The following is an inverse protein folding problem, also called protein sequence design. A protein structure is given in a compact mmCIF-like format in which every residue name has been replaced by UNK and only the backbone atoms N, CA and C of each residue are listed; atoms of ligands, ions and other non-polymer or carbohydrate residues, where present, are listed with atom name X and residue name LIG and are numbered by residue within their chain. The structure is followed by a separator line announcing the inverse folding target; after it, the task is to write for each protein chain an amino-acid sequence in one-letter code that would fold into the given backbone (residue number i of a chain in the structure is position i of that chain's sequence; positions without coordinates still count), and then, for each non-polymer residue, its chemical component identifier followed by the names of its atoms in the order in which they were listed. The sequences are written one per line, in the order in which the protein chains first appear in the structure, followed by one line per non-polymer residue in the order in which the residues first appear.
data_IF_726997087070
#
_entry.id   IF_726997087070
#
_cell.length_a   1.000
_cell.length_b   1.000
_cell.length_c   1.000
_cell.angle_alpha   90.00
_cell.angle_beta   90.00
_cell.angle_gamma   90.00
#
_symmetry.space_group_name_H-M   'P 1'
#
loop_
_entity.id
_entity.type
_entity.pdbx_description
1 polymer ?
#
# COMPACT_ATOMS: atom_id res chain seq x y z
N UNK A 1 -15.09 29.37 2.53
CA UNK A 1 -15.48 28.51 3.83
C UNK A 1 -15.76 27.63 3.90
N UNK A 2 -14.99 26.85 3.74
CA UNK A 2 -15.35 25.31 4.03
C UNK A 2 -15.81 25.10 5.29
N UNK A 3 -16.97 24.34 5.27
CA UNK A 3 -17.61 23.45 6.69
C UNK A 3 -16.57 22.82 7.59
N UNK A 4 -16.27 23.41 8.41
CA UNK A 4 -15.40 21.97 9.18
C UNK A 4 -16.18 21.23 9.52
N UNK A 5 -16.52 19.93 9.36
CA UNK A 5 -17.12 19.16 10.40
C UNK A 5 -16.92 19.31 11.83
N UNK A 6 -17.83 19.27 12.69
CA UNK A 6 -17.18 19.57 13.99
C UNK A 6 -16.83 18.32 14.75
N UNK A 7 -15.74 18.37 16.03
CA UNK A 7 -14.87 17.67 16.59
C UNK A 7 -16.18 16.26 16.73
N UNK A 8 -17.28 16.97 17.59
CA UNK A 8 -18.22 15.49 18.11
C UNK A 8 -18.95 15.15 16.54
N UNK A 9 -19.07 15.57 15.46
CA UNK A 9 -19.95 15.14 14.36
C UNK A 9 -19.05 14.23 13.60
N UNK A 10 -17.28 14.39 13.52
CA UNK A 10 -16.57 13.74 12.64
C UNK A 10 -16.30 12.30 13.89
N UNK A 11 -16.85 12.82 14.81
CA UNK A 11 -16.50 11.18 16.04
C UNK A 11 -17.54 10.78 15.68
N UNK A 12 -18.65 10.73 15.68
CA UNK A 12 -20.40 10.43 15.66
C UNK A 12 -20.03 9.80 14.39
N UNK A 13 -19.68 9.80 13.28
CA UNK A 13 -19.57 9.43 11.85
C UNK A 13 -18.70 8.23 11.89
N UNK A 14 -17.25 8.48 12.77
CA UNK A 14 -16.20 7.63 12.32
C UNK A 14 -17.49 5.88 13.88
N UNK A 15 -17.53 6.36 14.24
CA UNK A 15 -18.57 5.28 15.68
C UNK A 15 -19.56 4.85 14.97
N UNK A 16 -20.46 5.79 13.84
CA UNK A 16 -21.36 4.83 13.20
C UNK A 16 -20.80 3.80 12.26
N UNK A 17 -19.89 4.28 11.66
CA UNK A 17 -19.26 3.48 9.94
C UNK A 17 -18.46 2.39 11.25
N UNK A 18 -18.25 2.32 12.46
CA UNK A 18 -17.34 1.21 13.30
C UNK A 18 -18.50 0.49 13.63
N UNK A 19 -19.53 1.02 13.74
CA UNK A 19 -20.57 -0.01 14.11
C UNK A 19 -21.19 -1.00 13.13
N UNK A 20 -21.13 -0.19 12.30
CA UNK A 20 -21.95 -0.92 10.89
C UNK A 20 -20.90 -2.15 10.91
N UNK A 21 -19.66 -1.75 10.83
CA UNK A 21 -18.27 -2.47 10.50
C UNK A 21 -18.96 -3.96 11.37
N UNK A 22 -19.12 -3.87 12.58
CA UNK A 22 -19.09 -4.50 13.58
C UNK A 22 -20.10 -5.09 13.64
N UNK A 23 -21.33 -4.92 13.03
CA UNK A 23 -22.77 -5.42 12.77
C UNK A 23 -22.58 -6.41 11.01
N UNK A 24 -21.69 -6.13 10.53
CA UNK A 24 -21.76 -6.95 9.08
C UNK A 24 -20.54 -8.18 9.28
N UNK A 25 -19.04 -7.53 10.55
CA UNK A 25 -18.53 -8.61 10.81
C UNK A 25 -19.59 -9.78 11.80
N UNK A 26 -20.41 -9.58 12.87
CA UNK A 26 -21.31 -10.14 13.38
C UNK A 26 -21.87 -11.07 12.56
N UNK A 27 -22.55 -10.63 11.65
CA UNK A 27 -23.45 -11.15 10.53
C UNK A 27 -22.95 -11.56 9.73
N UNK A 28 -21.58 -12.07 9.30
CA UNK A 28 -20.44 -12.37 8.32
C UNK A 28 -20.55 -14.06 8.76
N UNK A 29 -21.48 -15.12 8.14
CA UNK A 29 -20.99 -16.43 7.89
C UNK A 29 -20.06 -17.01 6.80
N UNK A 30 -19.22 -17.76 7.30
CA UNK A 30 -18.41 -18.85 6.48
C UNK A 30 -18.88 -20.13 6.29
N UNK A 31 -19.57 -20.27 5.62
CA UNK A 31 -20.26 -21.97 5.69
C UNK A 31 -19.26 -22.73 5.34
N UNK A 32 -18.02 -22.63 4.98
CA UNK A 32 -17.06 -23.47 4.49
C UNK A 32 -16.18 -23.69 6.29
N UNK A 33 -15.94 -22.60 6.85
CA UNK A 33 -15.29 -22.26 7.80
C UNK A 33 -15.26 -23.38 9.37
N UNK A 34 -14.33 -23.49 9.91
CA UNK A 34 -14.86 -24.48 11.42
C UNK A 34 -15.16 -23.25 12.04
N UNK A 35 -16.89 -23.59 12.59
CA UNK A 35 -17.60 -22.82 13.53
C UNK A 35 -16.63 -22.32 14.63
N UNK A 36 -15.67 -22.65 15.32
CA UNK A 36 -14.78 -22.03 16.45
C UNK A 36 -14.08 -21.14 15.88
N UNK A 37 -13.31 -21.27 14.66
CA UNK A 37 -12.29 -20.47 13.94
C UNK A 37 -12.92 -18.75 13.66
N UNK A 38 -13.94 -19.11 13.01
CA UNK A 38 -15.25 -18.38 12.62
C UNK A 38 -15.36 -17.38 14.16
N UNK A 39 -15.70 -18.16 14.91
CA UNK A 39 -15.85 -17.40 16.18
C UNK A 39 -14.51 -16.39 16.62
N UNK A 40 -13.20 -16.76 16.62
CA UNK A 40 -12.43 -16.49 17.34
C UNK A 40 -12.00 -15.15 16.28
N UNK A 41 -12.15 -15.04 14.70
CA UNK A 41 -11.83 -14.24 13.69
C UNK A 41 -12.85 -12.93 14.57
N UNK A 42 -14.06 -13.52 14.45
CA UNK A 42 -14.97 -12.44 14.94
C UNK A 42 -14.44 -11.81 16.03
N UNK A 43 -14.38 -11.94 17.39
CA UNK A 43 -13.86 -11.90 19.21
C UNK A 43 -12.78 -10.84 18.60
N UNK A 44 -11.82 -11.25 17.62
CA UNK A 44 -10.52 -10.13 17.54
C UNK A 44 -10.98 -9.00 16.78
N UNK A 45 -11.67 -9.50 15.14
CA UNK A 45 -11.94 -7.93 14.67
C UNK A 45 -12.70 -7.21 15.11
N UNK A 46 -13.76 -7.79 16.42
CA UNK A 46 -14.59 -6.46 17.06
C UNK A 46 -13.54 -6.22 18.30
N UNK A 47 -12.81 -6.46 18.84
CA UNK A 47 -11.67 -6.09 19.75
C UNK A 47 -10.89 -5.16 19.06
N UNK A 48 -10.40 -5.61 17.82
CA UNK A 48 -9.11 -4.19 17.01
C UNK A 48 -10.18 -3.21 16.67
N UNK A 49 -11.14 -2.99 16.24
CA UNK A 49 -12.75 -2.24 16.06
C UNK A 49 -13.02 -1.31 17.27
N UNK A 50 -12.85 -1.74 18.32
CA UNK A 50 -12.63 -1.00 19.67
C UNK A 50 -11.62 -0.31 20.05
N UNK A 51 -10.83 -1.35 20.17
CA UNK A 51 -9.22 -0.66 20.18
C UNK A 51 -9.19 0.76 19.20
N UNK A 52 -9.32 0.77 18.08
CA UNK A 52 -9.65 1.44 17.03
C UNK A 52 -10.16 2.68 17.04
N UNK A 53 -11.42 2.38 17.79
CA UNK A 53 -12.72 3.39 18.30
C UNK A 53 -11.65 4.50 19.68
N UNK A 54 -11.59 4.09 20.41
CA UNK A 54 -10.94 4.55 21.75
C UNK A 54 -9.65 5.18 21.12
N UNK A 55 -8.64 5.03 20.14
CA UNK A 55 -7.76 5.42 19.67
C UNK A 55 -8.06 6.42 18.40
N UNK A 56 -8.70 6.52 18.24
CA UNK A 56 -9.41 7.93 17.01
C UNK A 56 -9.82 8.40 18.04
N UNK A 57 -10.88 8.32 19.10
CA UNK A 57 -11.53 9.88 19.88
C UNK A 57 -10.57 10.15 20.71
N UNK A 58 -9.28 9.21 21.51
CA UNK A 58 -8.88 10.20 22.07
C UNK A 58 -7.56 10.96 21.05
N UNK A 59 -7.54 10.63 19.66
CA UNK A 59 -6.38 11.25 19.15
C UNK A 59 -6.78 12.49 17.39
N UNK A 60 -8.29 12.27 17.45
CA UNK A 60 -8.83 12.96 16.74
C UNK A 60 -8.19 14.26 15.88
N UNK A 61 -7.96 15.37 16.85
CA UNK A 61 -7.18 16.65 15.85
C UNK A 61 -6.24 15.90 15.68
N UNK A 62 -5.23 15.22 16.04
CA UNK A 62 -4.33 14.95 15.91
C UNK A 62 -4.37 14.18 13.75
N UNK A 63 -5.58 13.09 14.40
CA UNK A 63 -5.54 12.26 12.80
C UNK A 63 -6.21 12.95 11.84
N UNK A 64 -7.42 14.00 12.42
CA UNK A 64 -8.22 14.52 11.05
C UNK A 64 -7.08 16.34 10.44
N UNK A 65 -6.78 16.58 11.25
CA UNK A 65 -5.56 17.90 10.55
C UNK A 65 -4.78 17.44 9.52
N UNK A 66 -4.22 16.22 9.34
CA UNK A 66 -3.31 16.08 8.24
C UNK A 66 -4.26 15.89 6.95
N UNK A 67 -5.07 15.01 6.93
CA UNK A 67 -6.38 14.32 5.92
C UNK A 67 -6.31 16.27 5.15
N UNK A 68 -6.82 17.07 6.13
CA UNK A 68 -7.34 18.57 5.98
C UNK A 68 -6.66 19.20 5.71
N UNK A 69 -5.25 19.36 6.06
CA UNK A 69 -4.40 20.36 5.12
C UNK A 69 -3.53 19.69 4.29
N UNK A 70 -4.23 18.46 3.74
CA UNK A 70 -3.71 18.04 2.08
C UNK A 70 -5.09 18.15 1.80
N UNK A 71 -6.34 18.17 1.39
CA UNK A 71 -6.77 18.59 1.27
C UNK A 71 -6.94 19.89 0.78
N UNK A 72 -6.67 21.40 1.48
CA UNK A 72 -6.73 22.34 1.12
C UNK A 72 -5.75 22.82 0.09
N UNK A 73 -4.41 21.68 0.39
CA UNK A 73 -3.35 22.76 -0.55
C UNK A 73 -3.19 21.64 -2.00
N UNK A 74 -4.11 20.72 -2.15
CA UNK A 74 -4.52 19.76 -3.19
C UNK A 74 -3.79 19.84 -4.59
N UNK A 75 -4.29 21.79 -4.95
CA UNK A 75 -3.87 22.21 -5.91
C UNK A 75 -2.51 21.94 -6.26
N UNK A 76 -1.25 22.39 -4.78
CA UNK A 76 -0.14 22.61 -5.11
C UNK A 76 0.52 21.39 -5.36
N UNK A 77 0.08 20.62 -4.46
CA UNK A 77 0.61 19.32 -4.20
C UNK A 77 0.16 18.40 -5.52
N UNK A 78 -0.71 18.54 -6.44
CA UNK A 78 -1.03 18.74 -7.81
C UNK A 78 0.29 19.07 -8.63
N UNK A 79 0.63 20.38 -8.45
CA UNK A 79 1.30 20.65 -9.25
C UNK A 79 2.94 20.50 -8.98
N UNK A 80 3.11 20.05 -7.57
CA UNK A 80 4.62 19.67 -7.22
C UNK A 80 5.02 18.35 -7.84
N UNK A 81 3.84 17.79 -7.38
CA UNK A 81 3.60 16.13 -8.19
C UNK A 81 4.80 15.89 -9.36
N UNK A 82 3.49 17.23 -10.43
CA UNK A 82 3.89 16.71 -11.49
C UNK A 82 5.15 17.60 -11.44
N UNK A 83 5.45 18.45 -11.51
CA UNK A 83 6.99 19.10 -11.48
C UNK A 83 8.12 17.58 -10.93
N UNK A 84 8.17 17.21 -9.63
CA UNK A 84 8.61 16.04 -8.91
C UNK A 84 8.92 15.07 -10.19
N UNK A 85 7.82 14.61 -10.93
CA UNK A 85 7.82 13.34 -11.92
C UNK A 85 8.33 13.91 -13.01
N UNK A 86 8.56 14.93 -13.53
CA UNK A 86 8.90 15.94 -14.48
C UNK A 86 10.84 15.62 -14.58
N UNK A 87 11.03 16.55 -13.25
CA UNK A 87 12.09 16.32 -12.59
C UNK A 87 13.13 14.99 -12.52
N UNK A 88 12.69 14.45 -12.31
CA UNK A 88 13.20 12.71 -12.41
C UNK A 88 13.87 12.18 -13.29
N UNK A 89 12.82 13.06 -14.86
CA UNK A 89 13.80 12.52 -15.71
C UNK A 89 14.08 13.41 -16.58
N UNK A 90 14.43 14.48 -16.52
CA UNK A 90 15.18 15.46 -16.95
C UNK A 90 16.78 15.34 -16.89
N UNK A 91 17.25 15.91 -18.09
CA UNK A 91 19.03 15.85 -18.10
C UNK A 91 19.69 14.17 -18.36
N UNK A 92 18.68 13.52 -18.58
CA UNK A 92 19.08 12.41 -19.05
C UNK A 92 18.97 11.95 -20.45
N UNK A 93 19.53 11.41 -21.49
CA UNK A 93 19.47 10.97 -22.85
C UNK A 93 18.33 10.12 -23.17
N UNK A 94 17.94 9.22 -22.50
CA UNK A 94 16.73 8.35 -22.43
C UNK A 94 16.01 8.61 -21.37
N UNK A 95 15.77 9.79 -20.57
CA UNK A 95 14.80 10.13 -19.99
C UNK A 95 13.85 9.49 -19.38
N UNK A 96 12.26 9.49 -19.32
CA UNK A 96 11.82 8.72 -18.93
C UNK A 96 11.66 6.95 -19.06
N UNK A 97 12.42 6.44 -20.46
CA UNK A 97 12.51 4.72 -20.59
C UNK A 97 13.23 4.65 -19.67
N UNK A 98 14.55 5.52 -18.54
CA UNK A 98 15.11 4.59 -17.67
C UNK A 98 14.28 4.44 -16.64
N UNK A 99 12.91 4.96 -16.31
CA UNK A 99 11.91 4.33 -15.84
C UNK A 99 11.33 2.84 -15.82
N UNK A 100 11.77 2.45 -17.13
CA UNK A 100 10.74 0.92 -17.21
C UNK A 100 12.06 0.15 -17.71
N UNK A 101 13.02 0.32 -17.60
CA UNK A 101 14.40 -0.40 -18.21
C UNK A 101 14.48 -1.55 -17.06
N UNK A 102 14.85 -0.95 -15.42
CA UNK A 102 15.26 -1.57 -14.44
C UNK A 102 13.77 -2.56 -13.80
N UNK A 103 12.58 -1.93 -13.95
CA UNK A 103 11.49 -3.31 -13.73
C UNK A 103 10.90 -3.99 -15.01
N UNK A 104 11.48 -4.10 -16.04
CA UNK A 104 11.33 -4.88 -17.11
C UNK A 104 12.58 -5.38 -17.29
N UNK A 105 13.87 -4.72 -16.93
CA UNK A 105 14.88 -6.60 -16.89
C UNK A 105 14.52 -7.07 -15.46
N UNK A 106 13.58 -6.21 -14.94
CA UNK A 106 13.65 -7.15 -13.11
C UNK A 106 12.59 -8.76 -13.53
N UNK A 107 11.48 -8.03 -14.19
CA UNK A 107 10.67 -8.82 -14.24
C UNK A 107 11.00 -10.23 -15.30
N UNK A 108 11.69 -9.69 -16.51
CA UNK A 108 12.31 -10.77 -17.66
C UNK A 108 13.29 -11.65 -16.80
N UNK A 109 14.15 -11.32 -15.66
CA UNK A 109 15.65 -11.79 -15.81
C UNK A 109 14.73 -13.07 -14.11
N UNK A 110 13.57 -12.95 -13.29
CA UNK A 110 12.98 -13.06 -12.32
C UNK A 110 12.15 -14.76 -13.50
N UNK A 111 11.29 -13.83 -14.48
CA UNK A 111 11.04 -14.60 -15.09
C UNK A 111 11.45 -16.26 -15.80
N UNK A 112 12.54 -15.33 -16.35
CA UNK A 112 13.15 -16.49 -16.75
C UNK A 112 14.34 -17.65 -15.90
N UNK A 113 14.29 -16.73 -14.96
CA UNK A 113 15.02 -17.86 -13.51
C UNK A 113 13.86 -18.88 -13.11
N UNK A 114 13.01 -18.36 -12.29
CA UNK A 114 11.92 -19.65 -11.94
C UNK A 114 11.44 -20.05 -13.04
N UNK A 115 10.60 -19.44 -14.16
CA UNK A 115 10.18 -20.35 -15.07
C UNK A 115 10.64 -21.15 -15.52
N UNK A 116 12.32 -20.91 -16.51
CA UNK A 116 12.74 -21.84 -17.48
C UNK A 116 13.98 -22.63 -16.08
N UNK A 117 14.39 -22.35 -15.44
CA UNK A 117 15.22 -22.82 -14.65
C UNK A 117 14.55 -23.95 -13.32
N UNK A 118 13.58 -23.26 -12.91
CA UNK A 118 13.23 -24.17 -11.59
C UNK A 118 11.17 -24.43 -12.22
N UNK A 119 10.95 -24.39 -13.96
CA UNK A 119 9.70 -25.25 -13.86
C UNK A 119 8.36 -24.72 -13.01
N UNK A 120 8.86 -23.16 -12.67
CA UNK A 120 7.48 -22.97 -11.66
C UNK A 120 6.24 -22.56 -12.35
N UNK A 121 6.09 -22.35 -13.66
CA UNK A 121 4.55 -22.93 -14.21
C UNK A 121 4.52 -24.38 -14.10
N UNK A 122 5.24 -25.73 -14.02
CA UNK A 122 4.96 -26.52 -13.92
C UNK A 122 3.98 -26.75 -12.26
N UNK A 123 4.88 -26.16 -11.78
CA UNK A 123 4.56 -26.42 -10.01
C UNK A 123 3.03 -25.48 -9.81
N UNK A 124 2.74 -24.55 -10.66
CA UNK A 124 1.62 -23.55 -10.81
C UNK A 124 0.46 -23.92 -10.77
N UNK A 125 0.74 -25.35 -11.60
CA UNK A 125 -0.59 -25.72 -12.85
C UNK A 125 -0.74 -27.26 -11.79
N UNK A 126 0.22 -27.74 -11.13
CA UNK A 126 -0.31 -28.93 -10.29
C UNK A 126 -0.59 -28.22 -9.00
N UNK A 127 -0.44 -27.21 -8.69
CA UNK A 127 -1.71 -26.58 -7.64
C UNK A 127 -3.26 -25.71 -7.68
N UNK A 128 -3.29 -26.21 -9.41
CA UNK A 128 -4.57 -25.56 -10.04
C UNK A 128 -4.71 -24.45 -9.95
N UNK A 129 -3.69 -23.88 -10.54
CA UNK A 129 -3.73 -22.33 -10.89
C UNK A 129 -2.69 -22.55 -12.20
N UNK A 130 -3.55 -22.61 -13.67
CA UNK A 130 -3.35 -22.67 -15.11
C UNK A 130 -3.30 -21.25 -16.07
N UNK A 131 -1.97 -20.87 -15.32
CA UNK A 131 -2.10 -19.36 -16.06
C UNK A 131 -0.44 -19.18 -16.08
N UNK A 132 -0.11 -18.23 -17.09
CA UNK A 132 1.11 -17.74 -17.18
C UNK A 132 2.06 -17.92 -15.89
N UNK A 133 3.32 -17.65 -15.55
CA UNK A 133 4.27 -17.80 -14.75
C UNK A 133 4.39 -16.19 -14.53
N UNK A 134 4.58 -15.53 -15.87
CA UNK A 134 4.78 -14.18 -16.31
C UNK A 134 3.68 -13.23 -15.38
N UNK A 135 2.21 -13.88 -16.20
CA UNK A 135 1.50 -13.02 -15.73
C UNK A 135 0.93 -12.57 -14.38
N UNK A 136 1.46 -14.01 -13.51
CA UNK A 136 1.51 -14.01 -12.29
C UNK A 136 2.30 -13.72 -11.37
N UNK A 137 3.68 -13.33 -11.68
CA UNK A 137 4.96 -12.33 -11.53
C UNK A 137 4.17 -11.28 -11.29
N UNK A 138 4.10 -10.11 -12.81
CA UNK A 138 4.22 -9.13 -13.13
C UNK A 138 2.73 -8.57 -11.63
N UNK A 139 1.48 -9.57 -11.53
CA UNK A 139 0.44 -8.95 -10.91
C UNK A 139 1.28 -8.92 -9.63
N UNK A 140 1.88 -9.26 -8.97
CA UNK A 140 2.93 -9.15 -7.96
C UNK A 140 3.45 -8.24 -7.54
N UNK A 141 4.56 -8.06 -8.35
CA UNK A 141 5.41 -7.27 -9.17
C UNK A 141 5.21 -5.53 -9.17
N UNK A 142 4.20 -5.48 -9.84
CA UNK A 142 3.63 -4.00 -9.96
C UNK A 142 3.74 -3.25 -9.01
N UNK A 143 2.82 -4.05 -8.21
CA UNK A 143 2.12 -3.06 -6.69
C UNK A 143 3.43 -2.92 -5.96
N UNK A 144 4.23 -4.10 -5.92
CA UNK A 144 5.82 -4.18 -4.95
C UNK A 144 6.49 -2.90 -5.56
N UNK A 145 6.62 -2.83 -6.79
CA UNK A 145 7.48 -1.80 -7.45
C UNK A 145 7.27 -0.09 -6.92
N UNK A 146 5.65 0.04 -6.79
CA UNK A 146 5.20 0.99 -6.34
C UNK A 146 5.27 1.36 -4.98
N UNK A 147 5.38 0.44 -4.37
CA UNK A 147 5.26 0.19 -2.62
C UNK A 147 6.75 0.59 -2.37
N UNK A 148 7.93 -0.03 -2.94
CA UNK A 148 9.13 0.10 -2.45
C UNK A 148 9.55 1.53 -3.20
N UNK A 149 9.36 1.98 -4.49
CA UNK A 149 9.57 3.25 -4.97
C UNK A 149 9.22 4.19 -4.01
N UNK A 150 7.55 3.92 -3.75
CA UNK A 150 7.00 5.26 -3.28
C UNK A 150 7.11 5.66 -1.37
N UNK A 151 7.36 4.28 -0.67
CA UNK A 151 8.56 4.18 0.20
C UNK A 151 9.67 5.16 0.82
N UNK A 152 10.46 4.86 -0.36
CA UNK A 152 11.78 5.22 -0.37
C UNK A 152 12.03 6.38 -0.79
N UNK A 153 11.13 6.84 -1.80
CA UNK A 153 10.51 8.39 -2.00
C UNK A 153 10.23 8.80 -0.94
N UNK A 154 9.24 8.75 -0.21
CA UNK A 154 8.08 9.31 0.99
C UNK A 154 9.21 9.05 1.97
N UNK A 155 10.33 8.45 2.53
CA UNK A 155 11.43 8.71 3.17
C UNK A 155 11.83 9.84 3.27
N UNK A 156 12.53 9.79 2.04
CA UNK A 156 13.41 10.70 1.93
C UNK A 156 13.04 12.42 1.46
N UNK A 157 11.41 12.48 1.89
CA UNK A 157 10.99 13.65 1.21
C UNK A 157 10.95 14.80 1.62
N UNK A 158 11.74 14.99 2.81
CA UNK A 158 11.86 16.03 3.77
C UNK A 158 13.14 16.71 3.84
N UNK A 159 14.20 15.44 3.37
CA UNK A 159 15.28 15.80 2.96
C UNK A 159 16.02 16.53 1.59
N UNK A 160 14.89 16.01 0.82
CA UNK A 160 15.14 16.27 -0.92
C UNK A 160 14.56 17.91 -0.64
N UNK A 161 13.51 17.78 0.28
CA UNK A 161 13.20 18.80 -0.32
C UNK A 161 13.45 19.84 0.98
N UNK A 162 14.46 20.18 1.66
CA UNK A 162 15.46 20.88 2.69
C UNK A 162 15.21 22.46 2.68
N UNK A 163 15.45 22.67 1.29
CA UNK A 163 14.98 24.58 0.77
C UNK A 163 13.59 25.03 1.25
N UNK A 164 12.60 23.59 1.06
CA UNK A 164 11.59 24.08 1.37
C UNK A 164 11.11 24.66 2.59
N UNK A 165 12.06 22.94 3.22
CA UNK A 165 11.80 22.89 4.70
C UNK A 165 12.06 24.27 6.28
N UNK A 166 12.51 25.10 5.42
CA UNK A 166 13.36 26.35 6.00
C UNK A 166 12.94 27.44 6.18
N UNK A 167 11.89 27.31 5.01
CA UNK A 167 10.46 28.87 4.63
C UNK A 167 9.42 28.50 5.35
N UNK A 168 9.46 29.32 6.45
CA UNK A 168 8.64 29.90 7.35
C UNK A 168 6.92 29.38 6.81
N UNK A 169 6.76 30.21 5.73
CA UNK A 169 5.35 29.69 4.79
C UNK A 169 5.15 28.65 4.25
N UNK A 170 5.83 27.41 4.51
CA UNK A 170 5.79 25.97 3.18
C UNK A 170 5.04 25.41 3.83
N UNK A 171 4.06 24.98 3.69
CA UNK A 171 3.87 23.84 4.42
C UNK A 171 4.03 22.05 4.28
N UNK A 172 4.92 22.35 5.08
CA UNK A 172 5.96 20.47 4.78
C UNK A 172 5.17 19.63 5.24
N UNK A 173 3.97 19.43 5.50
CA UNK A 173 3.12 18.10 5.59
C UNK A 173 3.12 17.25 4.16
N UNK A 174 2.96 18.37 3.30
CA UNK A 174 2.95 18.34 1.82
C UNK A 174 3.68 17.05 1.13
N UNK A 175 5.05 17.08 1.26
CA UNK A 175 6.04 17.08 1.02
C UNK A 175 6.07 15.75 1.06
N UNK A 176 5.50 14.71 1.70
CA UNK A 176 5.89 12.83 1.70
C UNK A 176 4.43 12.40 0.69
N UNK A 177 3.32 13.23 0.50
CA UNK A 177 2.37 12.73 -0.63
C UNK A 177 3.22 13.15 -1.96
N UNK A 178 3.58 14.77 -1.72
CA UNK A 178 3.78 14.55 -3.29
C UNK A 178 4.32 13.84 -4.38
N UNK A 179 5.66 13.04 -3.41
CA UNK A 179 6.28 11.82 -3.61
C UNK A 179 5.73 10.58 -3.74
N UNK A 180 4.89 10.50 -3.24
CA UNK A 180 3.95 9.28 -3.83
C UNK A 180 2.91 9.51 -4.80
N UNK A 181 2.26 10.44 -4.72
CA UNK A 181 1.70 11.01 -6.14
C UNK A 181 2.58 10.94 -7.21
N UNK A 182 3.65 10.97 -7.08
CA UNK A 182 4.82 11.25 -8.63
C UNK A 182 4.83 9.93 -8.78
N UNK A 183 5.39 9.05 -7.63
CA UNK A 183 5.15 7.65 -7.98
C UNK A 183 4.28 7.03 -8.42
N UNK A 184 3.16 7.09 -8.12
CA UNK A 184 1.77 6.67 -9.19
C UNK A 184 1.72 6.94 -10.58
N UNK A 185 2.45 8.05 -10.81
CA UNK A 185 2.47 8.21 -12.38
C UNK A 185 2.90 7.15 -13.11
N UNK A 186 4.06 6.63 -12.16
CA UNK A 186 4.65 5.63 -12.62
C UNK A 186 3.98 4.20 -12.72
N UNK A 187 3.55 3.96 -11.41
CA UNK A 187 2.09 2.55 -11.34
C UNK A 187 1.25 2.71 -12.44
N UNK A 188 0.64 3.86 -12.46
CA UNK A 188 -0.19 3.27 -13.35
C UNK A 188 0.24 3.32 -14.77
N UNK A 189 1.62 3.61 -15.22
CA UNK A 189 1.93 2.86 -16.38
C UNK A 189 2.15 1.43 -16.38
N UNK A 190 2.97 1.37 -15.42
CA UNK A 190 2.49 -0.38 -15.25
C UNK A 190 1.79 -1.53 -14.64
N UNK A 191 0.60 -0.69 -14.53
CA UNK A 191 -0.36 -1.34 -13.93
C UNK A 191 -1.39 -1.37 -15.43
N UNK A 192 -0.71 -0.53 -16.75
CA UNK A 192 -1.69 -0.59 -17.81
C UNK A 192 -0.67 -1.63 -18.33
N UNK A 193 0.76 -1.58 -18.76
CA UNK A 193 1.19 -2.48 -19.28
C UNK A 193 0.82 -4.02 -18.49
N UNK A 194 0.89 -4.31 -17.00
CA UNK A 194 0.09 -5.55 -16.98
C UNK A 194 -0.94 -5.86 -17.42
N UNK A 195 -2.08 -4.95 -17.87
CA UNK A 195 -3.32 -5.37 -18.26
C UNK A 195 -3.10 -5.63 -19.63
N UNK A 196 -2.25 -4.73 -20.09
CA UNK A 196 -1.92 -5.58 -22.12
C UNK A 196 -1.41 -6.65 -22.20
N UNK A 197 -0.31 -6.96 -21.54
CA UNK A 197 -0.05 -8.16 -21.40
C UNK A 197 -0.57 -9.34 -20.91
N UNK A 198 -1.69 -9.11 -20.18
CA UNK A 198 -2.72 -10.39 -20.18
C UNK A 198 -3.41 -10.13 -21.28
N UNK A 199 -3.97 -9.18 -21.90
CA UNK A 199 -4.52 -9.52 -23.17
C UNK A 199 -4.09 -9.78 -24.18
N UNK A 200 -2.81 -10.11 -24.28
CA UNK A 200 -1.83 -10.95 -25.43
C UNK A 200 -1.75 -12.46 -24.67
N UNK A 201 -2.15 -12.69 -23.69
CA UNK A 201 -2.14 -14.11 -23.39
C UNK A 201 -3.42 -14.37 -23.16
N UNK A 202 -4.63 -13.63 -23.65
CA UNK A 202 -6.08 -13.96 -23.98
C UNK A 202 -6.91 -13.91 -23.12
N UNK A 203 -6.25 -13.05 -21.71
CA UNK A 203 -7.04 -12.66 -20.37
C UNK A 203 -7.66 -10.86 -20.58
N UNK A 204 -8.64 -10.80 -21.08
CA UNK A 204 -9.16 -9.83 -21.51
C UNK A 204 -9.43 -8.90 -20.04
N UNK A 205 -9.75 -7.73 -19.93
CA UNK A 205 -10.17 -7.54 -18.62
C UNK A 205 -11.53 -7.13 -18.41
N UNK A 206 -12.00 -7.57 -17.36
CA UNK A 206 -13.24 -8.03 -17.01
C UNK A 206 -13.73 -6.64 -15.92
N UNK A 207 -15.11 -6.76 -15.51
CA UNK A 207 -14.93 -6.13 -14.40
C UNK A 207 -14.91 -5.86 -13.24
N UNK A 208 -14.10 -7.13 -12.68
CA UNK A 208 -13.01 -7.43 -11.65
C UNK A 208 -11.61 -6.71 -11.77
N UNK A 209 -11.12 -6.23 -12.99
CA UNK A 209 -10.06 -5.78 -13.57
C UNK A 209 -10.38 -4.04 -12.86
N UNK A 210 -11.57 -3.92 -12.90
CA UNK A 210 -11.71 -2.20 -11.63
C UNK A 210 -10.82 -2.25 -10.62
N UNK A 211 -10.60 -3.04 -9.76
CA UNK A 211 -10.35 -3.46 -8.52
C UNK A 211 -8.82 -3.15 -8.35
N UNK A 212 -8.28 -3.10 -9.70
CA UNK A 212 -6.42 -2.52 -9.47
C UNK A 212 -7.15 -1.44 -9.05
N UNK A 213 -7.76 -0.49 -9.32
CA UNK A 213 -8.02 0.93 -8.89
C UNK A 213 -8.24 1.06 -7.23
N UNK A 214 -8.30 0.36 -7.12
CA UNK A 214 -9.25 -0.27 -5.81
C UNK A 214 -7.99 -0.24 -4.68
N UNK A 215 -7.43 -1.73 -5.14
CA UNK A 215 -5.94 -2.48 -4.72
C UNK A 215 -4.64 -0.93 -4.88
N UNK A 216 -4.92 -0.09 -5.68
CA UNK A 216 -4.03 0.86 -5.65
C UNK A 216 -3.98 2.00 -4.76
N UNK A 217 -5.34 2.08 -4.56
CA UNK A 217 -5.75 3.23 -3.14
C UNK A 217 -5.49 2.88 -2.13
N UNK A 218 -6.06 1.49 -2.06
CA UNK A 218 -5.06 0.88 -0.58
C UNK A 218 -3.73 0.67 -0.74
N UNK A 219 -3.24 0.83 -1.71
CA UNK A 219 -1.55 0.53 -1.44
C UNK A 219 -1.11 1.81 -1.20
N UNK A 220 -1.62 3.28 -1.54
CA UNK A 220 -1.56 4.44 -1.40
C UNK A 220 -1.71 4.84 -0.18
N UNK A 221 -2.64 4.61 0.65
CA UNK A 221 -2.88 5.11 1.97
C UNK A 221 -1.80 4.14 2.92
N UNK A 222 -1.57 2.93 3.02
CA UNK A 222 -0.85 2.47 3.47
C UNK A 222 0.17 3.20 3.10
N UNK A 223 0.63 3.02 2.21
CA UNK A 223 2.43 3.82 2.02
C UNK A 223 2.56 5.41 2.48
N UNK A 224 1.23 6.15 2.55
CA UNK A 224 1.03 7.12 3.08
C UNK A 224 1.97 7.28 4.59
N UNK A 225 0.52 6.30 5.06
CA UNK A 225 0.85 6.53 6.48
C UNK A 225 2.44 5.88 6.81
N UNK A 226 2.98 5.07 6.18
CA UNK A 226 4.39 4.53 6.24
C UNK A 226 4.89 5.72 5.79
N UNK A 227 5.07 6.79 4.85
CA UNK A 227 6.05 7.73 4.48
C UNK A 227 6.12 8.55 5.50
N UNK A 228 4.94 8.92 6.56
CA UNK A 228 4.60 9.86 7.42
C UNK A 228 5.50 9.78 8.42
N UNK A 229 5.24 8.29 8.90
CA UNK A 229 6.40 7.96 10.26
C UNK A 229 7.73 8.08 9.65
N UNK A 230 8.55 7.01 8.76
CA UNK A 230 9.46 7.27 8.44
C UNK A 230 10.32 8.24 7.91
N UNK A 231 10.07 9.40 7.27
CA UNK A 231 10.26 10.39 6.91
C UNK A 231 10.25 11.54 8.17
N UNK A 232 9.65 11.76 9.09
CA UNK A 232 9.92 11.93 10.45
C UNK A 232 11.05 11.87 11.49
N UNK A 233 11.50 10.22 11.02
CA UNK A 233 12.19 9.39 11.83
C UNK A 233 13.28 10.16 11.08
N UNK A 234 13.83 9.99 9.63
CA UNK A 234 14.66 9.81 9.12
C UNK A 234 16.12 10.97 9.31
N UNK A 235 15.03 12.31 9.41
CA UNK A 235 15.93 13.59 10.32
C UNK A 235 16.56 13.56 10.93
N UNK A 236 16.31 12.80 12.36
CA UNK A 236 17.15 12.83 13.08
C UNK A 236 17.98 11.16 13.24
N UNK A 237 17.69 10.49 12.80
CA UNK A 237 18.32 8.77 12.23
C UNK A 237 17.98 8.82 10.96
N UNK A 238 19.27 8.84 10.00
CA UNK A 238 19.76 8.77 9.00
C UNK A 238 19.99 7.80 8.11
N UNK A 239 20.28 6.37 9.04
CA UNK A 239 20.83 4.98 9.20
C UNK A 239 19.40 4.76 8.28
N UNK A 240 18.26 5.12 8.82
CA UNK A 240 16.55 4.66 8.44
C UNK A 240 17.00 4.20 6.93
N UNK A 241 17.73 5.23 6.20
CA UNK A 241 16.67 5.10 4.67
C UNK A 241 17.39 3.47 4.36
N UNK A 242 19.09 3.16 4.80
CA UNK A 242 19.52 1.93 4.44
C UNK A 242 18.89 0.90 5.39
N UNK A 243 18.13 0.75 6.61
CA UNK A 243 17.44 -0.07 6.98
C UNK A 243 16.05 -0.16 6.13
N UNK A 244 15.78 0.70 5.93
CA UNK A 244 14.23 0.90 4.96
C UNK A 244 14.58 -0.10 3.73
N UNK A 245 15.86 0.31 3.32
CA UNK A 245 15.96 -0.54 1.41
C UNK A 245 16.50 -2.12 2.27
N UNK A 246 16.75 -2.58 3.15
CA UNK A 246 17.12 -3.92 4.03
C UNK A 246 15.67 -4.14 3.54
N UNK A 247 14.94 -3.61 4.92
CA UNK A 247 13.51 -4.21 5.07
C UNK A 247 12.62 -4.66 3.89
N UNK A 248 12.88 -3.48 2.67
CA UNK A 248 12.32 -3.60 1.38
C UNK A 248 12.66 -4.86 0.58
N UNK A 249 14.00 -5.29 0.56
CA UNK A 249 14.95 -6.40 -0.46
C UNK A 249 14.26 -8.00 0.78
N UNK A 250 14.55 -7.80 2.16
CA UNK A 250 13.71 -9.15 2.92
C UNK A 250 12.27 -8.98 2.35
N UNK A 251 11.56 -7.83 2.55
CA UNK A 251 10.06 -8.09 2.32
C UNK A 251 9.71 -8.58 0.88
N UNK A 252 10.17 -8.19 0.07
CA UNK A 252 10.12 -9.15 -1.94
C UNK A 252 10.01 -10.30 -1.18
N UNK A 253 10.85 -10.94 -0.40
CA UNK A 253 10.59 -12.65 -0.60
C UNK A 253 9.68 -13.23 0.64
N UNK A 254 9.30 -12.38 1.62
CA UNK A 254 8.60 -12.27 2.65
C UNK A 254 6.94 -12.16 2.43
N UNK A 255 6.66 -11.48 1.20
CA UNK A 255 5.39 -11.26 0.58
C UNK A 255 5.57 -12.51 -0.60
N UNK A 256 4.04 -13.13 -1.06
CA UNK A 256 4.57 -14.29 -1.77
C UNK A 256 4.30 -13.85 -3.33
N UNK A 257 5.20 -13.14 -4.20
CA UNK A 257 5.39 -12.63 -5.13
C UNK A 257 5.96 -13.61 -5.89
N UNK A 258 7.03 -13.86 -5.82
CA UNK A 258 7.99 -14.99 -6.99
C UNK A 258 7.08 -16.02 -6.57
N UNK A 259 6.61 -16.80 -5.09
CA UNK A 259 6.04 -18.00 -4.73
C UNK A 259 4.67 -17.47 -4.49
N UNK A 260 4.21 -19.45 -4.45
CA UNK A 260 2.63 -19.67 -4.06
C UNK A 260 2.43 -19.77 -2.69
N UNK A 261 1.58 -18.51 -2.20
CA UNK A 261 1.08 -19.14 -1.00
C UNK A 261 0.64 -20.51 -0.62
N UNK A 262 0.23 -21.39 -1.58
CA UNK A 262 -0.20 -22.86 -1.61
C UNK A 262 0.72 -23.39 -0.97
N UNK A 263 2.23 -23.50 -1.37
CA UNK A 263 2.69 -24.02 -0.65
C UNK A 263 3.16 -24.24 0.92
N UNK A 264 2.66 -23.43 1.65
CA UNK A 264 2.24 -23.30 3.12
C UNK A 264 1.08 -23.79 3.44
N UNK A 265 0.58 -24.99 2.17
CA UNK A 265 -1.10 -25.10 2.55
C UNK A 265 -1.15 -26.31 3.79
N UNK A 266 0.39 -27.27 3.47
CA UNK A 266 0.84 -28.29 4.52
C UNK A 266 1.27 -27.95 6.31
N UNK A 267 1.35 -26.21 6.78
CA UNK A 267 1.92 -25.48 7.88
C UNK A 267 0.65 -24.32 8.12
N UNK A 268 0.07 -24.59 8.85
CA UNK A 268 -1.14 -23.63 8.84
C UNK A 268 -0.80 -22.29 9.42
N UNK A 269 0.18 -22.68 10.65
CA UNK A 269 0.49 -21.27 11.44
C UNK A 269 1.32 -20.41 10.26
N UNK A 270 2.42 -20.87 9.59
CA UNK A 270 3.44 -20.22 8.38
C UNK A 270 2.54 -19.52 7.68
N UNK A 271 1.25 -20.25 6.99
CA UNK A 271 0.34 -19.63 6.24
C UNK A 271 -0.48 -18.32 7.25
N UNK A 272 -0.47 -18.24 8.20
CA UNK A 272 -1.06 -17.50 8.93
C UNK A 272 -0.49 -16.61 9.65
N UNK A 273 1.16 -16.50 9.41
CA UNK A 273 1.99 -15.43 10.10
C UNK A 273 2.43 -14.75 8.10
N UNK A 274 2.36 -15.33 7.23
CA UNK A 274 2.40 -14.56 5.99
C UNK A 274 1.25 -13.98 5.71
N UNK A 275 0.26 -14.05 6.19
CA UNK A 275 -1.33 -13.52 5.45
C UNK A 275 -1.20 -12.16 6.42
N UNK A 276 -0.59 -11.95 7.86
CA UNK A 276 -0.79 -10.76 8.46
C UNK A 276 -0.06 -9.71 7.87
N UNK A 277 0.88 -9.97 6.78
CA UNK A 277 1.38 -8.78 5.88
C UNK A 277 0.55 -8.06 5.15
N UNK A 278 0.32 -6.98 5.33
CA UNK A 278 -0.75 -6.13 4.74
C UNK A 278 -0.38 -6.26 3.10
N UNK A 279 1.09 -6.23 2.67
CA UNK A 279 1.28 -6.40 1.22
C UNK A 279 0.55 -7.52 0.85
N UNK A 280 0.99 -8.74 1.53
CA UNK A 280 -0.35 -9.84 0.55
C UNK A 280 -1.28 -9.96 0.37
N UNK A 281 -2.76 -9.32 1.39
CA UNK A 281 -3.97 -8.48 0.45
C UNK A 281 -3.94 -7.86 -0.53
N UNK A 282 -2.85 -6.90 -0.89
CA UNK A 282 -2.77 -6.14 -1.97
C UNK A 282 -2.35 -7.12 -3.32
N UNK A 283 -1.07 -7.72 -3.14
CA UNK A 283 -0.71 -8.60 -4.35
C UNK A 283 -1.35 -10.12 -4.68
N UNK A 284 -2.41 -10.80 -3.55
CA UNK A 284 -3.30 -10.92 -3.53
C UNK A 284 -4.79 -10.58 -4.66
N UNK A 285 -5.05 -9.54 -4.00
CA UNK A 285 -5.82 -8.48 -4.81
C UNK A 285 -6.05 -8.20 -6.04
N UNK A 286 -4.31 -7.85 -6.44
CA UNK A 286 -4.21 -7.85 -8.10
C UNK A 286 -4.42 -9.11 -8.80
N UNK A 287 -3.65 -10.11 -8.11
CA UNK A 287 -4.30 -11.33 -8.78
C UNK A 287 -5.77 -11.85 -9.53
N UNK A 288 -6.42 -11.69 -8.18
CA UNK A 288 -7.87 -11.54 -7.96
C UNK A 288 -8.11 -10.79 -9.08
N UNK A 289 -8.23 -9.44 -8.96
CA UNK A 289 -8.94 -8.74 -10.05
C UNK A 289 -8.34 -9.16 -11.29
N UNK A 290 -7.44 -9.85 -12.03
CA UNK A 290 -6.83 -9.96 -13.39
C UNK A 290 -7.22 -11.45 -13.62
N UNK A 291 -6.93 -12.32 -12.92
CA UNK A 291 -7.02 -14.21 -12.74
C UNK A 291 -8.03 -14.88 -12.23
N UNK A 292 -8.10 -14.43 -11.01
CA UNK A 292 -9.67 -15.75 -10.24
C UNK A 292 -10.67 -15.17 -9.95
N UNK A 293 -10.74 -13.98 -10.45
CA UNK A 293 -12.33 -13.22 -10.75
C UNK A 293 -13.08 -13.36 -9.06
N UNK A 294 -12.73 -12.91 -8.30
CA UNK A 294 -12.97 -12.89 -6.70
C UNK A 294 -13.01 -11.00 -6.43
N UNK A 295 -14.16 -11.23 -6.17
CA UNK A 295 -14.45 -9.25 -5.47
C UNK A 295 -13.76 -9.65 -3.91
N UNK A 296 -13.08 -8.28 -4.27
CA UNK A 296 -12.20 -8.02 -2.48
C UNK A 296 -13.17 -8.28 -1.12
N UNK A 297 -14.49 -8.17 -1.22
CA UNK A 297 -15.71 -8.22 -0.14
C UNK A 297 -15.96 -9.57 -0.12
N UNK A 298 -15.78 -10.75 -1.11
CA UNK A 298 -15.41 -11.91 -0.52
C UNK A 298 -15.13 -12.90 0.34
N UNK A 299 -12.94 -12.19 0.19
CA UNK A 299 -12.25 -11.97 1.27
C UNK A 299 -12.53 -10.89 2.31
N UNK A 300 -13.64 -11.28 2.67
CA UNK A 300 -14.05 -9.96 4.05
C UNK A 300 -12.74 -9.73 5.34
N UNK A 301 -12.69 -11.22 5.77
CA UNK A 301 -11.70 -10.42 7.03
C UNK A 301 -10.35 -10.05 6.46
N UNK A 302 -9.64 -10.39 5.51
CA UNK A 302 -8.49 -9.62 4.77
C UNK A 302 -8.80 -8.18 4.67
N UNK A 303 -9.77 -7.96 4.26
CA UNK A 303 -10.45 -6.70 4.06
C UNK A 303 -10.41 -6.01 5.18
N UNK A 304 -11.06 -5.90 6.00
CA UNK A 304 -11.17 -5.02 7.57
C UNK A 304 -10.11 -5.29 8.04
N UNK A 305 -9.06 -6.52 8.24
CA UNK A 305 -7.74 -6.73 8.88
C UNK A 305 -6.68 -5.25 8.48
N UNK A 306 -6.49 -5.38 6.69
CA UNK A 306 -6.04 -4.70 5.93
C UNK A 306 -6.40 -3.10 6.33
N UNK A 307 -7.77 -2.48 6.31
CA UNK A 307 -7.91 -1.39 6.89
C UNK A 307 -7.53 -0.79 7.94
N UNK A 308 -8.35 -1.53 8.91
CA UNK A 308 -8.01 -1.23 10.60
C UNK A 308 -6.24 -1.27 10.22
N UNK A 309 -5.45 -2.22 9.96
CA UNK A 309 -3.78 -1.85 10.18
C UNK A 309 -3.52 -0.72 9.56
N UNK A 310 -4.09 0.15 8.08
CA UNK A 310 -3.45 1.15 7.40
C UNK A 310 -4.09 2.48 8.32
N UNK A 311 -5.57 2.12 8.77
CA UNK A 311 -5.76 3.38 9.39
C UNK A 311 -4.75 3.50 11.16
N UNK A 312 -4.48 2.19 11.52
CA UNK A 312 -4.00 2.85 12.74
C UNK A 312 -2.05 3.07 12.31
N UNK A 313 -1.96 2.82 11.09
CA UNK A 313 -0.32 2.96 10.50
C UNK A 313 -0.28 4.49 10.29
N UNK A 314 -1.63 4.98 9.29
CA UNK A 314 -1.52 6.07 9.52
C UNK A 314 -1.52 7.37 10.36
N UNK A 315 -2.48 6.68 11.41
CA UNK A 315 -2.29 7.07 12.76
C UNK A 315 -1.86 7.47 13.72
N UNK A 316 -0.63 6.42 13.55
CA UNK A 316 0.70 6.32 14.41
C UNK A 316 1.71 7.36 13.75
N UNK A 317 1.56 7.57 12.30
CA UNK A 317 2.84 8.43 11.83
C UNK A 317 2.27 9.81 11.71
N UNK A 318 0.90 9.70 11.75
CA UNK A 318 0.45 11.72 11.63
C UNK A 318 0.77 12.11 13.05
N UNK A 319 0.61 11.04 14.65
CA UNK A 319 1.10 11.35 15.66
C UNK A 319 2.60 11.48 15.51
N UNK A 320 3.24 10.73 15.32
CA UNK A 320 4.96 10.68 15.06
C UNK A 320 5.49 12.41 14.37
N UNK A 321 4.70 12.40 13.19
CA UNK A 321 4.80 13.39 12.24
C UNK A 321 4.63 14.87 13.03
N UNK A 322 3.66 14.87 13.49
CA UNK A 322 3.01 15.97 14.20
C UNK A 322 4.17 16.58 15.62
N UNK A 323 4.15 15.53 16.57
CA UNK A 323 5.61 15.59 17.32
C UNK A 323 6.70 15.78 16.81
N UNK A 324 7.21 15.57 15.81
CA UNK A 324 8.78 16.08 15.53
C UNK A 324 8.84 17.59 14.77
N UNK A 325 7.51 17.31 13.93
CA UNK A 325 7.57 18.82 13.21
C UNK A 325 8.24 20.10 13.44
N UNK A 326 7.92 20.77 15.05
CA UNK A 326 8.55 21.74 15.80
C UNK A 326 10.16 21.70 15.61
N UNK A 327 10.42 20.19 15.23
CA UNK A 327 12.24 20.70 15.32
C UNK A 327 12.95 20.32 14.46
N UNK A 328 11.75 19.60 13.18
CA UNK A 328 12.52 19.86 11.41
C UNK A 328 13.69 21.01 11.25
N UNK A 329 13.21 22.33 11.58
CA UNK A 329 14.27 23.25 11.11
C UNK A 329 15.15 23.39 12.09
N UNK A 330 15.55 22.98 12.88
CA UNK A 330 16.69 23.52 13.96
C UNK A 330 17.57 21.87 13.55
N UNK A 331 17.12 21.12 12.92
CA UNK A 331 17.88 19.75 12.54
C UNK A 331 18.19 19.40 10.50
N UNK A 332 17.43 19.96 10.49
CA UNK A 332 17.90 20.15 8.38
C UNK A 332 18.72 21.53 8.60
#
# INVERSE_FOLDING_TARGET
MTNKVSKRTGILIFLVFAVILGIIVVGHTNPYANQQDELTKKIIACGIILAACALFIRFYDKFTSLPVELFENRRLIWKLSKNDFKKRYAGSYLGFVWALVQPVVTVFMYWFVFDTFFNQKAQMIANGIDMPYVLYLTAGLVPWFYFTESLQNGTTALLEYRYLVKQVVFKISILPIIKIIAATFVHIFFALVMIVLAALYGIYPSIYTIQIVYYSFCLFILVLGLSYTTCAIVIFFRDLTQIIAILLQVGMWATPILWNISVLSKNPTWMTIVKINPLVYIVNGYRSALMEKTWFFEDFYSTVYFWIFTVCIFGIGALIFKRLKPHFADVI
#
